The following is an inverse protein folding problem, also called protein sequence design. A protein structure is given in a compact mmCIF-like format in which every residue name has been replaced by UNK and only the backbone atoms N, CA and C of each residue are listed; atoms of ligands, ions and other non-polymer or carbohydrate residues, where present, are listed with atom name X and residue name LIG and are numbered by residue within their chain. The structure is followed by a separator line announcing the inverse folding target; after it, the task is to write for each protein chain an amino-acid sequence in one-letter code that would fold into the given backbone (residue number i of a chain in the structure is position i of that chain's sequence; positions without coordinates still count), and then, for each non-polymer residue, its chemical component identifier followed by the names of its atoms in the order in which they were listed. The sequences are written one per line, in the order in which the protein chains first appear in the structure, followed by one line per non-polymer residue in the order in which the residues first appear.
data_IF_986591074849
#
_entry.id   IF_986591074849
#
_cell.length_a   1.000
_cell.length_b   1.000
_cell.length_c   1.000
_cell.angle_alpha   90.00
_cell.angle_beta   90.00
_cell.angle_gamma   90.00
#
_symmetry.space_group_name_H-M   'P 1'
#
loop_
_entity.id
_entity.type
_entity.pdbx_description
1 polymer ?
#
# COMPACT_ATOMS: atom_id res chain seq x y z
N UNK A 1 1.14 11.79 14.48
CA UNK A 1 2.13 12.32 13.28
C UNK A 1 1.40 12.25 11.98
N UNK A 2 2.33 11.88 10.16
CA UNK A 2 1.92 12.00 9.34
C UNK A 2 1.28 10.63 9.11
N UNK A 3 0.46 9.84 9.08
CA UNK A 3 -0.18 8.76 8.41
C UNK A 3 0.71 7.83 7.77
N UNK A 4 1.17 7.03 7.90
CA UNK A 4 2.24 6.42 7.32
C UNK A 4 1.81 5.38 6.37
N UNK A 5 2.32 4.89 4.76
CA UNK A 5 1.87 3.86 4.24
C UNK A 5 0.99 1.95 4.84
N UNK A 6 2.03 1.92 6.07
CA UNK A 6 1.58 0.96 7.17
C UNK A 6 0.78 1.15 7.71
N UNK A 7 0.07 2.32 8.20
CA UNK A 7 -1.15 2.65 8.70
C UNK A 7 -2.48 2.49 8.13
N UNK A 8 -2.26 3.05 7.04
CA UNK A 8 -3.02 3.02 5.56
C UNK A 8 -3.61 1.72 5.43
N UNK A 9 -2.31 0.66 5.33
CA UNK A 9 -2.87 -0.99 5.10
C UNK A 9 -3.43 -1.99 6.51
N UNK A 10 -2.77 -1.25 7.84
CA UNK A 10 -3.43 -1.46 8.89
C UNK A 10 -5.17 -0.95 9.21
N UNK A 11 -4.84 0.12 8.55
CA UNK A 11 -7.04 0.45 8.87
C UNK A 11 -7.24 -0.27 7.57
N UNK A 12 -6.77 -0.87 6.43
CA UNK A 12 -7.59 -0.89 4.77
C UNK A 12 -8.07 -2.68 5.64
N UNK A 13 -7.19 -3.20 6.04
CA UNK A 13 -7.42 -4.69 6.30
C UNK A 13 -8.27 -5.07 7.85
N UNK A 14 -8.26 -4.10 8.52
CA UNK A 14 -9.20 -3.82 9.66
C UNK A 14 -10.80 -3.51 8.93
N UNK A 15 -10.83 -2.30 8.00
CA UNK A 15 -11.62 -2.05 7.19
C UNK A 15 -12.62 -3.52 6.86
N UNK A 16 -11.62 -3.76 5.60
CA UNK A 16 -12.52 -4.93 4.44
C UNK A 16 -12.90 -5.69 5.59
N UNK A 17 -12.03 -6.72 6.65
CA UNK A 17 -12.67 -7.54 7.62
C UNK A 17 -13.90 -7.01 8.49
N UNK A 18 -14.03 -5.82 9.04
CA UNK A 18 -15.63 -5.45 9.51
C UNK A 18 -16.71 -5.41 8.35
N UNK A 19 -16.16 -4.92 7.28
CA UNK A 19 -17.41 -5.30 6.22
C UNK A 19 -17.56 -6.21 5.99
N UNK A 20 -16.74 -7.39 5.49
CA UNK A 20 -17.10 -8.95 5.65
C UNK A 20 -17.89 -9.48 6.57
N UNK A 21 -17.72 -9.38 7.67
CA UNK A 21 -18.70 -9.50 8.94
C UNK A 21 -19.79 -9.07 8.91
N UNK A 22 -19.95 -7.90 8.20
CA UNK A 22 -21.30 -7.31 8.42
C UNK A 22 -21.76 -6.83 6.88
N UNK A 23 -21.97 -8.19 6.19
CA UNK A 23 -22.73 -7.31 4.67
C UNK A 23 -23.45 -6.75 4.57
N UNK A 24 -23.22 -5.67 3.49
CA UNK A 24 -24.86 -4.65 3.34
C UNK A 24 -24.49 -3.42 4.26
N UNK A 25 -23.21 -3.53 5.23
CA UNK A 25 -23.84 -2.24 6.61
C UNK A 25 -22.53 -1.23 5.30
N UNK A 26 -23.11 -0.10 5.64
CA UNK A 26 -22.09 1.21 5.16
C UNK A 26 -21.18 1.64 6.11
N UNK A 27 -20.07 0.65 6.01
CA UNK A 27 -19.27 0.97 7.47
C UNK A 27 -17.84 2.05 6.66
N UNK A 28 -17.68 3.03 8.04
CA UNK A 28 -16.65 3.97 7.08
C UNK A 28 -15.91 3.63 8.37
N UNK A 29 -14.46 4.06 7.87
CA UNK A 29 -13.21 3.95 8.84
C UNK A 29 -12.30 5.38 8.91
N UNK A 30 -12.11 5.50 9.99
CA UNK A 30 -10.67 6.47 9.80
C UNK A 30 -9.54 6.37 10.53
N UNK A 31 -8.16 6.93 10.34
CA UNK A 31 -6.88 6.84 10.85
C UNK A 31 -6.77 8.35 10.94
N UNK A 32 -6.62 9.05 11.95
CA UNK A 32 -6.67 10.15 12.56
C UNK A 32 -4.69 10.83 12.91
N UNK A 33 -4.86 11.99 11.91
CA UNK A 33 -3.35 12.21 11.79
C UNK A 33 -3.47 13.30 12.70
N UNK A 34 -2.15 13.94 12.83
CA UNK A 34 -1.82 15.47 12.97
C UNK A 34 -2.26 16.38 11.97
N UNK A 35 -2.91 17.61 12.71
CA UNK A 35 -2.79 18.58 11.67
C UNK A 35 -3.72 18.44 10.28
N UNK A 36 -4.76 17.55 10.57
CA UNK A 36 -5.69 17.53 9.21
C UNK A 36 -5.59 16.74 8.59
N UNK A 37 -4.27 15.72 8.60
CA UNK A 37 -3.53 14.42 8.07
C UNK A 37 -4.21 13.32 7.93
N UNK A 38 -5.84 13.54 8.59
CA UNK A 38 -6.76 11.99 8.69
C UNK A 38 -6.89 11.48 7.65
N UNK A 39 -6.85 10.14 7.16
CA UNK A 39 -7.00 8.87 6.46
C UNK A 39 -8.47 8.48 6.91
N UNK A 40 -9.30 8.24 5.48
CA UNK A 40 -10.74 8.22 5.80
C UNK A 40 -10.69 6.76 4.49
N UNK A 41 -11.76 5.85 5.11
CA UNK A 41 -12.04 4.28 4.09
C UNK A 41 -13.66 4.48 4.01
N UNK A 42 -14.56 4.93 2.78
CA UNK A 42 -16.49 4.25 2.85
C UNK A 42 -16.20 2.89 2.37
N UNK A 43 -17.55 2.63 2.11
CA UNK A 43 -17.73 1.20 1.61
C UNK A 43 -17.09 0.76 0.78
N UNK A 44 -17.39 -0.23 0.48
CA UNK A 44 -16.34 -1.91 -0.14
C UNK A 44 -17.57 -2.17 -0.98
N UNK A 45 -17.91 -2.26 -2.18
CA UNK A 45 -18.91 -3.59 -2.24
C UNK A 45 -18.90 -4.79 -2.31
N UNK A 46 -17.16 -5.10 -2.12
CA UNK A 46 -17.40 -7.07 -2.29
C UNK A 46 -16.01 -6.76 -1.47
N UNK A 47 -15.95 -6.90 -0.10
CA UNK A 47 -14.49 -6.61 0.89
C UNK A 47 -13.58 -7.79 0.61
N UNK A 48 -14.93 -9.27 0.13
CA UNK A 48 -13.87 -10.01 0.09
C UNK A 48 -12.40 -10.70 -0.92
N UNK A 49 -13.09 -9.84 -1.88
CA UNK A 49 -12.02 -9.96 -3.33
C UNK A 49 -10.53 -9.55 -2.49
N UNK A 50 -10.44 -7.89 -2.26
CA UNK A 50 -8.89 -7.38 -1.62
C UNK A 50 -8.87 -8.23 -0.79
N UNK A 51 -9.48 -8.37 0.04
CA UNK A 51 -9.01 -9.59 1.56
C UNK A 51 -8.14 -10.34 0.89
N UNK A 52 -8.75 -11.26 -0.09
CA UNK A 52 -8.32 -12.41 -0.61
C UNK A 52 -7.10 -12.07 -1.57
N UNK A 53 -6.73 -11.46 -2.16
CA UNK A 53 -5.81 -11.11 -2.44
C UNK A 53 -4.62 -10.36 -1.50
N UNK A 54 -5.28 -9.87 -0.51
CA UNK A 54 -3.95 -9.55 0.84
C UNK A 54 -3.54 -10.68 1.58
N UNK A 55 -4.47 -12.19 1.63
CA UNK A 55 -3.85 -13.05 2.19
C UNK A 55 -3.20 -13.95 0.95
N UNK A 56 -3.14 -13.87 -0.07
CA UNK A 56 -2.67 -14.26 -1.39
C UNK A 56 -1.08 -13.72 -0.99
N UNK A 57 -1.17 -13.05 -0.90
CA UNK A 57 0.14 -11.99 -0.81
C UNK A 57 1.11 -12.52 0.36
N UNK A 58 -0.17 -12.22 1.15
CA UNK A 58 1.11 -12.66 2.51
C UNK A 58 1.32 -13.77 2.51
N UNK A 59 0.64 -15.39 2.02
CA UNK A 59 0.85 -17.02 1.62
C UNK A 59 2.27 -16.73 1.36
N UNK A 60 2.56 -15.60 -0.17
CA UNK A 60 3.02 -15.61 -0.54
C UNK A 60 4.59 -15.47 -0.15
N UNK A 61 4.88 -14.27 0.43
CA UNK A 61 5.82 -13.98 2.00
C UNK A 61 6.73 -15.13 2.59
N UNK A 62 5.22 -16.00 2.63
CA UNK A 62 6.61 -17.05 3.42
C UNK A 62 7.03 -18.22 2.38
N UNK A 63 6.63 -18.27 1.06
CA UNK A 63 7.70 -18.68 0.50
C UNK A 63 8.83 -18.18 -0.48
N UNK A 64 8.81 -16.84 -0.58
CA UNK A 64 9.47 -15.65 -1.34
C UNK A 64 9.21 -14.35 -1.21
N UNK A 65 10.67 -13.52 -0.50
CA UNK A 65 10.31 -12.23 -0.71
C UNK A 65 9.53 -11.56 -1.21
N UNK A 66 8.32 -10.97 -1.09
CA UNK A 66 7.38 -10.42 -1.76
C UNK A 66 8.20 -8.87 -1.49
N UNK A 67 7.57 -8.14 -2.94
CA UNK A 67 8.47 -6.71 -3.29
C UNK A 67 7.08 -5.90 -2.46
N UNK A 68 7.18 -5.70 -1.21
CA UNK A 68 6.46 -4.91 -0.99
C UNK A 68 6.63 -4.26 -0.08
N UNK A 69 7.20 -2.50 -0.36
CA UNK A 69 7.81 -1.73 0.36
C UNK A 69 6.34 -0.60 0.73
N UNK A 70 5.73 -0.12 1.58
CA UNK A 70 5.33 0.43 2.14
C UNK A 70 4.98 1.71 1.50
N UNK A 71 6.07 2.60 1.91
CA UNK A 71 5.99 3.83 1.36
C UNK A 71 5.67 3.85 0.19
N UNK A 72 7.18 3.63 -0.28
CA UNK A 72 7.70 3.08 -2.27
C UNK A 72 5.97 2.40 -3.01
N UNK A 73 5.74 1.12 -2.55
CA UNK A 73 5.02 0.98 -3.37
C UNK A 73 3.11 1.79 -3.40
N UNK A 74 2.94 2.17 -1.86
CA UNK A 74 1.87 3.64 -1.86
C UNK A 74 2.35 4.75 -2.87
N UNK A 75 3.81 5.08 -2.92
CA UNK A 75 3.87 6.07 -3.97
C UNK A 75 3.79 5.91 -5.59
N UNK A 76 4.40 4.53 -5.80
CA UNK A 76 3.82 3.70 -7.25
C UNK A 76 2.53 4.48 -7.53
N UNK A 77 1.28 3.75 -6.23
CA UNK A 77 0.13 3.49 -6.83
C UNK A 77 -0.34 5.14 -6.83
N UNK A 78 -0.46 5.46 -6.33
CA UNK A 78 -0.82 7.26 -6.18
C UNK A 78 -0.31 7.93 -7.53
N UNK A 79 1.00 7.72 -8.37
CA UNK A 79 1.75 7.93 -9.24
C UNK A 79 1.00 7.26 -10.26
N UNK A 80 0.99 6.25 -10.78
CA UNK A 80 0.15 5.55 -11.60
C UNK A 80 -1.29 5.77 -11.47
N UNK A 81 -2.23 6.09 -10.61
CA UNK A 81 -3.38 6.21 -10.52
C UNK A 81 -3.32 8.03 -11.12
N UNK A 82 -2.72 8.82 -10.86
CA UNK A 82 -2.52 9.92 -11.37
C UNK A 82 -2.52 10.67 -13.14
N UNK A 83 -1.49 9.52 -13.08
CA UNK A 83 -0.81 9.66 -14.49
C UNK A 83 -0.68 8.65 -15.39
N UNK A 84 -0.89 7.33 -15.29
CA UNK A 84 -1.23 6.64 -15.86
C UNK A 84 -0.34 6.06 -16.81
N UNK A 85 1.24 6.91 -16.17
CA UNK A 85 2.48 6.49 -16.52
C UNK A 85 2.92 5.60 -15.55
N UNK A 86 3.56 4.66 -15.76
CA UNK A 86 3.97 3.75 -15.26
C UNK A 86 5.30 3.79 -15.07
N UNK A 87 6.69 4.17 -15.68
CA UNK A 87 7.90 4.66 -15.93
C UNK A 87 7.76 5.88 -14.66
N UNK A 88 6.93 6.44 -14.85
CA UNK A 88 7.00 7.89 -14.05
C UNK A 88 6.28 7.41 -12.77
N UNK A 89 5.67 6.15 -12.49
CA UNK A 89 5.34 5.63 -11.01
C UNK A 89 6.17 4.92 -10.34
N UNK A 90 7.21 4.33 -10.98
CA UNK A 90 8.59 3.51 -10.61
C UNK A 90 9.36 4.40 -10.11
N UNK A 91 9.47 5.70 -11.05
CA UNK A 91 10.43 6.66 -10.62
C UNK A 91 10.05 7.28 -9.26
N UNK A 92 8.63 7.14 -8.86
CA UNK A 92 8.27 8.05 -7.70
C UNK A 92 8.58 6.85 -6.44
N UNK A 93 8.27 5.34 -7.09
CA UNK A 93 8.40 4.40 -5.98
C UNK A 93 10.20 5.04 -5.71
N UNK A 94 11.08 4.47 -6.50
CA UNK A 94 12.38 4.61 -6.63
C UNK A 94 13.06 5.90 -5.41
N UNK A 95 12.62 6.60 -6.64
CA UNK A 95 12.55 8.06 -4.90
C UNK A 95 12.86 7.83 -3.45
N UNK A 96 11.24 7.22 -3.34
CA UNK A 96 11.16 6.83 -1.88
C UNK A 96 11.79 5.71 -1.15
N UNK A 97 12.16 4.67 -1.94
CA UNK A 97 12.69 3.34 -1.88
C UNK A 97 14.36 4.10 -1.46
N UNK A 98 15.05 5.10 -2.52
CA UNK A 98 15.92 5.51 -1.87
C UNK A 98 16.26 6.48 -0.82
N UNK A 99 15.42 6.91 -0.49
CA UNK A 99 15.14 8.38 0.53
C UNK A 99 16.15 9.39 -0.21
N UNK A 100 16.36 10.15 1.28
CA UNK A 100 17.44 11.35 1.14
C UNK A 100 18.80 11.30 1.96
N UNK A 101 19.56 12.25 1.13
CA UNK A 101 20.37 12.56 2.46
C UNK A 101 20.01 12.71 4.02
N UNK A 102 19.16 13.48 4.36
CA UNK A 102 18.87 13.49 5.84
C UNK A 102 17.58 12.26 6.35
N UNK A 103 17.17 11.84 5.40
CA UNK A 103 16.22 10.70 5.66
C UNK A 103 16.40 9.52 4.91
N UNK A 104 16.76 8.26 5.68
CA UNK A 104 17.08 7.16 4.91
C UNK A 104 15.66 6.89 4.52
N UNK A 105 15.88 6.07 2.91
CA UNK A 105 14.43 5.56 2.39
C UNK A 105 14.17 3.55 2.95
N UNK A 106 13.52 3.59 2.44
CA UNK A 106 13.11 2.04 2.48
C UNK A 106 14.23 0.86 2.47
N UNK A 107 14.73 1.38 1.34
CA UNK A 107 16.45 0.29 0.68
C UNK A 107 17.04 0.47 1.59
N UNK A 108 16.73 1.10 2.61
CA UNK A 108 18.29 1.47 3.73
C UNK A 108 18.06 0.67 4.82
N UNK A 109 16.65 -0.11 5.21
CA UNK A 109 16.12 -1.18 5.94
C UNK A 109 17.06 -3.06 5.75
N UNK A 110 17.46 -2.63 6.73
CA UNK A 110 18.80 -4.06 6.58
C UNK A 110 18.05 -5.56 6.12
N UNK A 111 16.29 -5.70 6.77
CA UNK A 111 16.28 -6.52 6.21
C UNK A 111 15.44 -6.49 4.20
N UNK A 112 15.35 -5.27 3.77
CA UNK A 112 14.89 -5.10 2.94
C UNK A 112 16.41 -5.37 1.80
N UNK A 113 17.19 -5.06 2.55
CA UNK A 113 18.59 -4.93 1.61
C UNK A 113 18.63 -6.75 1.60
N UNK A 114 18.76 -7.45 2.62
CA UNK A 114 19.30 -8.45 2.59
C UNK A 114 18.10 -9.43 1.73
N UNK A 115 17.29 -8.85 1.39
CA UNK A 115 16.39 -9.66 0.23
C UNK A 115 16.52 -9.25 -0.99
N UNK A 116 16.72 -7.86 -1.33
CA UNK A 116 16.59 -6.92 -2.12
C UNK A 116 17.64 -6.39 -2.56
N UNK A 117 18.69 -6.83 -3.71
CA UNK A 117 20.17 -5.98 -4.29
C UNK A 117 19.71 -4.51 -4.86
N UNK A 118 19.16 -4.25 -4.33
CA UNK A 118 18.30 -2.61 -5.17
C UNK A 118 17.04 -2.92 -5.00
N UNK A 119 16.26 -1.64 -5.34
CA UNK A 119 14.90 -1.48 -6.32
C UNK A 119 14.21 -2.01 -6.88
N UNK A 120 13.62 -3.36 -6.71
CA UNK A 120 13.10 -4.10 -7.49
C UNK A 120 12.18 -3.08 -8.71
N UNK A 121 12.55 -2.72 -9.83
CA UNK A 121 11.81 -1.61 -10.50
C UNK A 121 10.68 -2.85 -11.46
N UNK A 122 10.57 -3.68 -11.06
CA UNK A 122 9.78 -5.22 -12.16
C UNK A 122 9.00 -5.24 -12.08
N UNK A 123 7.96 -5.50 -12.88
CA UNK A 123 6.65 -6.10 -13.33
C UNK A 123 6.03 -6.99 -11.46
N UNK A 124 6.63 -7.56 -10.80
CA UNK A 124 6.43 -8.22 -10.18
C UNK A 124 6.40 -7.17 -8.74
N UNK A 125 7.14 -6.01 -8.62
CA UNK A 125 6.73 -4.74 -7.62
C UNK A 125 5.12 -4.00 -8.27
N UNK A 126 5.63 -3.88 -9.20
CA UNK A 126 4.19 -3.20 -9.86
C UNK A 126 2.69 -3.85 -9.28
N UNK A 127 2.77 -4.99 -9.75
CA UNK A 127 1.84 -5.85 -9.56
C UNK A 127 1.31 -6.09 -7.93
N UNK A 128 2.01 -6.19 -7.00
CA UNK A 128 2.21 -6.34 -5.39
C UNK A 128 1.44 -5.25 -4.91
N UNK A 129 2.05 -3.93 -5.40
CA UNK A 129 2.02 -2.50 -5.03
C UNK A 129 0.20 -1.94 -5.44
N UNK A 130 -0.02 -2.44 -6.56
CA UNK A 130 -1.34 -2.50 -7.46
C UNK A 130 -2.52 -3.36 -6.61
N UNK A 131 -2.19 -4.17 -6.49
CA UNK A 131 -2.77 -5.31 -5.60
C UNK A 131 -3.01 -4.93 -4.18
N UNK A 132 -2.13 -4.30 -3.52
CA UNK A 132 -2.53 -3.68 -2.31
C UNK A 132 -3.34 -2.29 -2.25
N UNK A 133 -3.18 -1.55 -2.94
CA UNK A 133 -3.71 -0.43 -2.87
C UNK A 133 -4.17 0.49 -4.07
N UNK A 134 -4.32 -0.08 -4.70
CA UNK A 134 -5.39 0.04 -6.25
C UNK A 134 -6.54 -0.20 -4.99
N UNK A 135 -7.36 -1.33 -4.49
CA UNK A 135 -8.74 -1.24 -4.19
C UNK A 135 -8.79 -0.26 -2.96
N UNK A 136 -7.51 -0.44 -2.16
CA UNK A 136 -7.90 0.60 -0.98
C UNK A 136 -7.68 2.10 -1.62
N UNK A 137 -6.80 2.45 -3.06
CA UNK A 137 -7.50 4.01 -3.27
C UNK A 137 -8.64 4.25 -3.97
N UNK A 138 -9.39 3.50 -4.58
CA UNK A 138 -11.25 3.07 -4.84
C UNK A 138 -12.02 3.49 -3.79
N UNK A 139 -11.38 3.19 -2.38
CA UNK A 139 -12.28 3.05 -1.16
C UNK A 139 -12.31 4.44 -0.16
N UNK A 140 -10.91 5.38 -0.56
CA UNK A 140 -10.23 6.42 -0.33
C UNK A 140 -11.71 7.19 0.17
N UNK A 141 -12.28 8.58 1.03
CA UNK A 141 -13.45 9.14 0.80
C UNK A 141 -12.39 10.51 0.93
N UNK A 142 -13.23 11.13 -0.34
CA UNK A 142 -12.84 12.54 -0.55
C UNK A 142 -13.45 13.27 -0.21
#
# INVERSE_FOLDING_TARGET
GRVRARDKVGLWIAHLLVQARRPGARVRSRFLGREGGDFGLGPVADPLVPLAGLVSLFREGWRRPVPFFPESSLAFAEAAARSGDRERALAQARRCWEGSPRRPGEGADPWNRLCHRGFPDDEDFAAVAAAVFGPMMEAVER
#
